data_IF_696281049400
#
_entry.id   IF_696281049400
#
_cell.length_a   1.000
_cell.length_b   1.000
_cell.length_c   1.000
_cell.angle_alpha   90.00
_cell.angle_beta   90.00
_cell.angle_gamma   90.00
#
_symmetry.space_group_name_H-M   'P 1'
#
loop_
_entity.id
_entity.type
_entity.pdbx_description
1 polymer ?
#
# COMPACT_ATOMS: atom_id res chain seq x y z
N UNK A 1 0.16 17.53 7.85
CA UNK A 1 -0.12 18.45 8.61
C UNK A 1 -0.72 18.64 9.32
N UNK A 2 -1.72 19.72 10.15
CA UNK A 2 -2.45 19.76 11.41
C UNK A 2 -3.94 19.49 11.06
N UNK A 3 -4.78 19.26 11.82
CA UNK A 3 -6.19 19.17 11.23
C UNK A 3 -6.92 20.60 11.58
N UNK A 4 -6.10 21.79 11.20
CA UNK A 4 -6.67 23.06 10.91
C UNK A 4 -8.40 23.24 10.86
N UNK A 5 -8.80 22.40 9.78
CA UNK A 5 -10.04 23.34 9.53
C UNK A 5 -11.19 21.82 9.66
N UNK A 6 -11.19 21.03 10.61
CA UNK A 6 -11.93 19.94 10.75
C UNK A 6 -13.62 20.92 11.48
N UNK A 7 -13.28 21.90 12.58
CA UNK A 7 -14.94 22.43 12.45
C UNK A 7 -14.70 23.24 11.08
N UNK A 8 -14.44 23.83 9.87
CA UNK A 8 -14.97 24.41 9.23
C UNK A 8 -15.49 23.39 8.20
N UNK A 9 -14.52 22.59 7.87
CA UNK A 9 -15.93 21.20 7.22
C UNK A 9 -17.13 20.70 7.78
N UNK A 10 -17.01 20.56 8.89
CA UNK A 10 -18.04 20.06 9.82
C UNK A 10 -19.59 21.06 9.80
N UNK A 11 -18.94 22.15 9.89
CA UNK A 11 -19.99 23.39 9.39
C UNK A 11 -20.31 23.63 8.04
N UNK A 12 -19.52 23.54 7.31
CA UNK A 12 -20.02 24.16 6.01
C UNK A 12 -20.09 23.02 4.78
N UNK A 13 -19.59 22.10 5.06
CA UNK A 13 -19.20 21.01 3.85
C UNK A 13 -20.24 19.54 4.20
N UNK A 14 -20.60 19.40 5.28
CA UNK A 14 -20.71 18.06 5.52
C UNK A 14 -21.99 17.99 7.00
N UNK A 15 -22.74 17.46 6.73
CA UNK A 15 -23.35 16.96 7.87
C UNK A 15 -23.58 16.14 8.44
N UNK A 16 -23.17 15.33 9.66
CA UNK A 16 -23.19 14.05 10.11
C UNK A 16 -24.04 13.88 11.32
N UNK A 17 -25.40 13.00 11.07
CA UNK A 17 -26.34 12.83 12.15
C UNK A 17 -25.13 11.46 12.67
N UNK A 18 -26.12 11.19 14.10
CA UNK A 18 -25.72 10.83 15.50
C UNK A 18 -25.52 9.02 14.78
N UNK A 19 -26.00 8.79 14.26
CA UNK A 19 -26.03 7.22 13.23
C UNK A 19 -25.16 7.13 12.39
N UNK A 20 -24.48 7.94 11.96
CA UNK A 20 -23.29 8.01 10.97
C UNK A 20 -23.33 8.31 9.82
N UNK A 21 -24.88 8.05 9.33
CA UNK A 21 -25.08 8.93 8.36
C UNK A 21 -24.99 10.12 8.07
N UNK A 22 -24.72 10.80 6.72
CA UNK A 22 -24.41 12.11 6.37
C UNK A 22 -24.46 12.81 5.00
N UNK A 23 -24.64 13.82 4.80
CA UNK A 23 -24.97 14.86 4.09
C UNK A 23 -23.98 15.61 3.29
N UNK A 24 -23.70 15.37 2.32
CA UNK A 24 -22.46 16.43 1.79
C UNK A 24 -23.27 17.67 1.15
N UNK A 25 -22.93 19.26 1.59
CA UNK A 25 -23.32 20.44 1.00
C UNK A 25 -22.75 20.00 -0.32
N UNK A 26 -23.59 19.96 -1.36
CA UNK A 26 -23.08 19.90 -2.71
C UNK A 26 -22.77 21.07 -3.64
N UNK A 27 -23.27 22.06 -2.86
CA UNK A 27 -23.26 23.47 -3.33
C UNK A 27 -21.20 23.75 -3.34
N UNK A 28 -20.45 22.93 -2.87
CA UNK A 28 -19.31 23.21 -2.71
C UNK A 28 -18.59 22.26 -3.51
N UNK A 29 -19.19 21.52 -4.29
CA UNK A 29 -18.78 19.97 -4.90
C UNK A 29 -19.58 20.04 -6.37
N UNK A 30 -18.73 19.53 -7.42
CA UNK A 30 -18.88 19.19 -8.60
C UNK A 30 -18.29 17.97 -9.38
N UNK A 31 -18.38 16.99 -8.81
CA UNK A 31 -17.50 15.86 -8.91
C UNK A 31 -19.21 15.20 -10.05
N UNK A 32 -20.21 15.19 -9.77
CA UNK A 32 -21.28 14.53 -10.37
C UNK A 32 -22.34 15.59 -11.39
N UNK A 33 -21.40 16.99 -11.84
CA UNK A 33 -21.86 17.41 -13.07
C UNK A 33 -20.60 18.08 -14.07
N UNK A 34 -19.55 17.60 -13.48
CA UNK A 34 -18.06 18.31 -13.94
C UNK A 34 -16.74 17.50 -13.75
N UNK A 35 -15.79 17.82 -14.49
CA UNK A 35 -14.74 16.21 -14.72
C UNK A 35 -13.84 16.90 -13.05
N UNK A 36 -14.26 18.01 -12.22
CA UNK A 36 -13.45 18.30 -10.80
C UNK A 36 -13.84 17.90 -9.48
N UNK A 37 -13.61 17.51 -8.67
CA UNK A 37 -13.91 17.37 -7.20
C UNK A 37 -14.68 18.50 -7.03
N UNK A 38 -14.05 19.63 -6.71
CA UNK A 38 -14.47 20.97 -5.96
C UNK A 38 -14.90 22.29 -7.22
N UNK A 39 -15.46 23.11 -6.72
CA UNK A 39 -15.75 24.49 -7.70
C UNK A 39 -15.03 25.84 -6.87
N UNK A 40 -15.68 26.82 -7.34
CA UNK A 40 -15.11 28.12 -7.37
C UNK A 40 -16.03 28.45 -5.76
N UNK A 41 -17.10 28.33 -5.05
CA UNK A 41 -17.43 28.13 -3.71
C UNK A 41 -16.54 27.26 -2.48
N UNK A 42 -16.11 26.38 -3.00
CA UNK A 42 -14.76 25.48 -1.94
C UNK A 42 -13.59 26.37 -2.13
N UNK A 43 -13.02 26.50 -3.14
CA UNK A 43 -11.96 27.59 -3.45
C UNK A 43 -12.14 28.81 -2.45
N UNK A 44 -13.36 29.93 -2.86
CA UNK A 44 -13.65 30.56 -1.31
C UNK A 44 -13.80 30.37 0.10
N UNK A 45 -14.52 29.21 -0.34
CA UNK A 45 -14.59 28.74 1.49
C UNK A 45 -13.20 29.00 2.57
N UNK A 46 -12.04 28.08 1.49
CA UNK A 46 -11.05 28.40 1.69
C UNK A 46 -9.78 29.65 1.78
N UNK A 47 -10.36 30.21 0.90
CA UNK A 47 -9.89 31.17 0.23
C UNK A 47 -8.31 31.29 -0.22
N UNK A 48 -8.72 29.69 -1.19
CA UNK A 48 -7.10 29.32 -1.92
C UNK A 48 -8.18 28.78 -3.30
N UNK A 49 -7.68 29.05 -4.47
CA UNK A 49 -7.88 28.45 -5.67
C UNK A 49 -7.06 26.72 -5.37
N UNK A 50 -7.76 25.64 -6.22
CA UNK A 50 -7.06 24.45 -6.44
C UNK A 50 -5.38 24.32 -6.39
N UNK A 51 -4.47 24.14 -6.10
CA UNK A 51 -3.27 23.87 -6.18
C UNK A 51 -3.21 23.52 -7.70
N UNK A 52 -2.03 24.32 -8.54
CA UNK A 52 -1.69 23.57 -9.37
C UNK A 52 -0.82 22.07 -9.70
N UNK A 53 -1.08 21.54 -10.59
CA UNK A 53 -0.35 20.04 -10.74
C UNK A 53 1.30 20.06 -10.82
N UNK A 54 1.77 19.69 -9.86
CA UNK A 54 3.64 19.49 -9.44
C UNK A 54 3.82 20.13 -9.06
N UNK A 55 2.84 21.25 -8.58
CA UNK A 55 3.62 22.66 -7.65
C UNK A 55 4.19 22.19 -6.00
N UNK A 56 4.88 22.74 -5.58
CA UNK A 56 5.14 22.58 -4.31
C UNK A 56 3.93 22.44 -3.03
N UNK A 57 3.97 21.51 -2.17
CA UNK A 57 2.71 20.90 -1.15
C UNK A 57 3.25 22.27 -0.27
N UNK A 58 2.17 22.90 0.04
CA UNK A 58 2.12 24.23 1.24
C UNK A 58 2.03 23.84 2.47
N UNK A 59 2.16 24.18 3.37
CA UNK A 59 1.19 23.33 5.10
C UNK A 59 -0.13 23.99 4.90
N UNK A 60 -0.66 24.54 4.07
CA UNK A 60 -2.33 24.58 3.47
C UNK A 60 -3.19 23.56 3.05
N UNK A 61 -1.96 23.25 2.08
CA UNK A 61 -2.68 21.78 1.66
C UNK A 61 -2.34 20.36 2.81
N UNK A 62 -1.64 20.57 3.22
CA UNK A 62 -1.04 19.45 4.36
C UNK A 62 -1.77 19.68 5.25
N UNK A 63 -2.31 20.85 6.01
CA UNK A 63 -3.16 20.94 6.64
C UNK A 63 -4.75 20.61 6.60
N UNK A 64 -5.15 21.04 4.98
CA UNK A 64 -6.86 20.98 4.55
C UNK A 64 -6.96 18.72 4.23
N UNK A 65 -5.37 18.27 4.28
CA UNK A 65 -5.60 16.86 3.58
C UNK A 65 -5.25 15.75 5.11
N UNK A 66 -4.86 16.95 6.14
CA UNK A 66 -5.48 16.25 7.30
C UNK A 66 -6.47 16.12 8.18
N UNK A 67 -7.06 17.56 8.18
CA UNK A 67 -8.57 17.63 8.60
C UNK A 67 -9.55 16.73 7.72
N UNK A 68 -9.48 16.92 6.67
CA UNK A 68 -10.25 15.73 5.57
C UNK A 68 -10.38 14.55 6.59
N UNK A 69 -8.92 13.88 6.10
CA UNK A 69 -8.38 12.42 7.19
C UNK A 69 -9.33 12.68 8.20
N UNK A 70 -9.18 13.44 9.43
CA UNK A 70 -9.44 13.54 10.40
C UNK A 70 -11.37 13.20 10.64
N UNK A 71 -12.37 13.85 9.81
CA UNK A 71 -13.75 14.09 9.70
C UNK A 71 -13.79 12.88 8.84
N UNK A 72 -13.01 12.34 7.83
CA UNK A 72 -13.31 10.66 7.08
C UNK A 72 -13.37 9.92 8.12
N UNK A 73 -12.42 9.65 9.07
CA UNK A 73 -12.27 8.91 10.30
C UNK A 73 -13.46 8.57 11.55
N UNK A 74 -13.66 9.95 11.60
CA UNK A 74 -14.85 10.52 12.43
C UNK A 74 -16.36 9.70 12.09
N UNK A 75 -16.19 10.26 10.88
CA UNK A 75 -17.56 9.42 10.01
C UNK A 75 -17.39 7.66 10.15
N UNK A 76 -16.60 7.18 9.97
CA UNK A 76 -16.22 5.70 9.48
C UNK A 76 -16.58 4.93 11.30
N UNK A 77 -16.08 5.48 11.96
CA UNK A 77 -16.09 5.20 13.21
C UNK A 77 -17.62 5.58 13.77
N UNK A 78 -18.10 6.76 13.64
CA UNK A 78 -19.65 6.77 13.94
C UNK A 78 -20.45 5.79 13.62
N UNK A 79 -19.79 6.00 12.02
CA UNK A 79 -20.90 4.49 11.62
C UNK A 79 -20.94 3.35 12.17
N UNK A 80 -19.38 2.81 12.30
CA UNK A 80 -19.25 1.55 12.49
C UNK A 80 -19.62 1.31 13.97
N UNK A 81 -20.26 2.36 15.28
CA UNK A 81 -20.52 2.19 16.34
C UNK A 81 -22.14 1.87 16.56
N UNK A 82 -22.61 3.10 15.26
CA UNK A 82 -24.20 2.99 14.91
C UNK A 82 -24.75 1.63 14.83
N UNK A 83 -23.99 0.66 13.99
CA UNK A 83 -23.74 -0.69 12.93
C UNK A 83 -23.79 -1.75 14.39
N UNK A 84 -22.90 -1.51 15.12
CA UNK A 84 -22.27 -2.42 16.71
C UNK A 84 -23.63 -2.76 17.19
N UNK A 85 -24.35 -1.14 17.60
CA UNK A 85 -25.48 -0.73 18.55
C UNK A 85 -26.78 -1.52 17.80
N UNK A 86 -27.08 -1.32 16.62
CA UNK A 86 -28.02 -1.76 15.76
C UNK A 86 -28.13 -3.04 15.78
N UNK A 87 -27.39 -3.96 15.47
CA UNK A 87 -27.29 -5.39 15.01
C UNK A 87 -26.54 -6.37 15.97
N UNK A 88 -25.56 -5.58 16.97
CA UNK A 88 -25.11 -6.55 17.66
C UNK A 88 -24.09 -7.45 16.91
N UNK A 89 -23.88 -7.17 15.62
CA UNK A 89 -22.62 -7.99 15.09
C UNK A 89 -20.88 -8.22 15.39
N UNK A 90 -20.83 -9.27 15.67
CA UNK A 90 -19.09 -9.01 16.12
C UNK A 90 -18.04 -9.04 15.26
N UNK A 91 -18.69 -9.21 13.97
CA UNK A 91 -17.32 -8.95 12.56
C UNK A 91 -18.34 -8.01 11.64
N UNK A 92 -17.36 -7.30 11.32
CA UNK A 92 -17.53 -5.69 10.23
C UNK A 92 -16.64 -6.51 8.58
N UNK A 93 -17.44 -6.40 7.65
CA UNK A 93 -17.04 -6.45 5.99
C UNK A 93 -16.85 -4.94 5.50
N UNK A 94 -15.96 -4.70 4.97
CA UNK A 94 -15.43 -3.20 4.64
C UNK A 94 -15.31 -3.17 2.77
N UNK A 95 -16.15 -2.43 1.87
CA UNK A 95 -15.98 -2.85 0.44
C UNK A 95 -16.40 -1.32 0.13
N UNK A 96 -16.29 -0.70 -1.01
CA UNK A 96 -15.91 0.16 -1.48
C UNK A 96 -14.67 1.61 -1.48
N UNK A 97 -14.64 2.36 -2.33
CA UNK A 97 -13.10 2.92 -2.80
C UNK A 97 -12.36 3.51 -1.13
N UNK A 98 -13.84 4.01 -0.39
CA UNK A 98 -12.85 4.38 0.76
C UNK A 98 -12.59 3.58 1.89
N UNK A 99 -12.77 2.09 1.66
CA UNK A 99 -12.51 0.94 2.08
C UNK A 99 -10.78 0.91 1.84
N UNK A 100 -10.15 1.60 1.05
CA UNK A 100 -8.89 1.20 0.89
C UNK A 100 -8.09 2.39 1.46
N UNK A 101 -8.85 3.18 2.54
CA UNK A 101 -7.96 4.13 3.45
C UNK A 101 -7.58 3.38 5.01
N UNK A 102 -6.11 2.65 4.48
CA UNK A 102 -5.59 2.08 5.35
C UNK A 102 -5.56 2.85 7.06
N UNK A 103 -5.20 4.08 6.89
CA UNK A 103 -5.27 5.16 7.98
C UNK A 103 -6.94 4.27 9.20
N UNK A 104 -7.76 5.28 7.97
CA UNK A 104 -8.82 4.77 9.05
C UNK A 104 -9.05 3.78 9.40
N UNK A 105 -9.20 2.32 8.63
CA UNK A 105 -8.82 0.99 9.28
C UNK A 105 -8.40 0.39 10.16
N UNK A 106 -6.98 0.87 10.17
CA UNK A 106 -6.38 1.03 11.26
C UNK A 106 -7.00 1.68 12.99
N UNK A 107 -7.33 2.84 12.11
CA UNK A 107 -8.16 3.34 13.75
C UNK A 107 -9.58 2.62 14.06
N UNK A 108 -10.28 2.27 13.19
CA UNK A 108 -11.39 1.37 13.24
C UNK A 108 -10.82 0.00 14.30
N UNK A 109 -10.16 -0.59 13.86
CA UNK A 109 -9.51 -1.54 14.13
C UNK A 109 -9.09 -1.52 15.38
N UNK A 110 -8.13 -0.50 16.08
CA UNK A 110 -7.69 -0.21 17.55
C UNK A 110 -8.67 0.12 18.13
N UNK A 111 -10.23 0.46 17.56
CA UNK A 111 -11.05 1.02 18.43
C UNK A 111 -11.75 -0.14 18.95
N UNK A 112 -11.68 -1.26 18.61
CA UNK A 112 -12.48 -2.20 18.96
C UNK A 112 -14.02 -2.26 18.99
N UNK A 113 -14.53 -1.63 18.16
CA UNK A 113 -16.13 -1.89 18.00
C UNK A 113 -16.25 -2.99 17.56
N UNK A 114 -15.29 -3.79 16.83
CA UNK A 114 -16.11 -5.27 16.04
C UNK A 114 -14.42 -6.34 16.47
N UNK A 115 -14.85 -7.39 16.56
CA UNK A 115 -14.18 -8.30 16.78
C UNK A 115 -12.86 -8.99 15.86
N UNK A 116 -13.43 -8.36 14.65
CA UNK A 116 -12.96 -8.85 13.61
C UNK A 116 -13.31 -7.83 12.15
N UNK A 117 -12.49 -7.46 11.89
CA UNK A 117 -12.50 -6.44 10.41
C UNK A 117 -12.20 -7.53 9.30
N UNK A 118 -12.85 -7.37 8.27
CA UNK A 118 -12.90 -8.20 6.81
C UNK A 118 -12.81 -6.50 5.44
N UNK A 119 -11.77 -6.68 5.29
CA UNK A 119 -11.46 -5.49 4.01
C UNK A 119 -11.54 -5.99 2.69
N UNK A 120 -12.07 -5.94 1.86
CA UNK A 120 -12.06 -6.66 0.58
C UNK A 120 -10.68 -5.89 -0.30
N UNK A 121 -9.87 -6.74 -0.89
CA UNK A 121 -8.21 -5.93 -1.39
C UNK A 121 -8.66 -5.25 -2.65
N UNK A 122 -9.67 -5.76 -3.53
CA UNK A 122 -10.16 -4.55 -4.43
C UNK A 122 -11.75 -4.34 -4.31
N UNK A 123 -11.22 -3.74 -2.83
CA UNK A 123 -12.60 -2.66 -2.45
C UNK A 123 -13.38 -1.55 -3.48
N UNK A 124 -12.53 -0.76 -3.85
CA UNK A 124 -13.05 0.26 -4.86
C UNK A 124 -13.80 -0.62 -5.86
N UNK A 125 -14.49 0.17 -7.18
CA UNK A 125 -14.89 -0.54 -8.29
C UNK A 125 -14.64 -1.53 -8.98
N UNK A 126 -13.36 -1.81 -8.98
CA UNK A 126 -12.83 -2.78 -9.87
C UNK A 126 -13.46 -4.09 -8.84
N UNK A 127 -13.57 -4.68 -7.82
CA UNK A 127 -14.21 -5.40 -6.70
C UNK A 127 -15.59 -5.82 -6.91
N UNK A 128 -16.15 -4.99 -7.82
CA UNK A 128 -18.08 -4.81 -8.30
C UNK A 128 -18.10 -6.52 -9.40
N UNK A 129 -17.36 -6.28 -10.03
CA UNK A 129 -17.11 -7.33 -10.81
C UNK A 129 -17.28 -8.90 -10.08
N UNK A 130 -16.53 -8.83 -9.26
CA UNK A 130 -16.18 -10.06 -8.21
C UNK A 130 -17.94 -10.13 -7.18
N UNK A 131 -18.31 -9.21 -6.84
CA UNK A 131 -19.20 -8.96 -6.13
C UNK A 131 -20.69 -9.21 -6.54
N UNK A 132 -20.98 -8.45 -8.02
CA UNK A 132 -21.70 -9.08 -9.06
C UNK A 132 -21.91 -10.51 -9.68
N UNK A 133 -20.52 -11.26 -10.09
CA UNK A 133 -20.60 -12.40 -9.60
C UNK A 133 -20.68 -13.68 -8.54
N UNK A 134 -20.92 -13.13 -7.41
CA UNK A 134 -21.21 -13.57 -6.28
C UNK A 134 -22.50 -13.81 -5.61
N UNK A 135 -23.52 -12.67 -6.47
CA UNK A 135 -24.64 -11.70 -6.47
C UNK A 135 -25.33 -13.12 -7.08
N UNK A 136 -25.20 -13.08 -8.83
CA UNK A 136 -25.52 -14.43 -8.89
C UNK A 136 -25.42 -15.41 -8.94
N UNK A 137 -24.30 -16.10 -8.41
CA UNK A 137 -24.08 -17.45 -8.22
C UNK A 137 -25.15 -17.86 -6.43
N UNK A 138 -25.13 -16.79 -5.90
CA UNK A 138 -25.26 -17.08 -4.46
C UNK A 138 -26.84 -16.34 -3.89
N UNK A 139 -27.24 -15.89 -4.35
CA UNK A 139 -28.20 -15.22 -4.75
C UNK A 139 -29.43 -15.58 -5.60
N UNK A 140 -29.19 -15.51 -6.88
CA UNK A 140 -30.12 -15.25 -8.13
C UNK A 140 -30.13 -17.09 -8.31
N UNK A 141 -28.85 -18.09 -8.23
CA UNK A 141 -29.02 -19.45 -8.46
C UNK A 141 -28.83 -20.46 -7.24
N UNK A 142 -29.15 -19.93 -5.91
CA UNK A 142 -29.26 -20.32 -4.80
C UNK A 142 -28.07 -21.41 -4.59
N UNK A 143 -27.15 -21.13 -4.64
CA UNK A 143 -25.64 -21.81 -4.66
C UNK A 143 -24.71 -21.70 -3.40
N UNK A 144 -25.05 -23.10 -2.27
CA UNK A 144 -24.12 -22.45 -1.00
C UNK A 144 -23.36 -21.60 -1.09
N UNK A 145 -23.08 -20.80 0.05
CA UNK A 145 -21.42 -20.24 0.26
C UNK A 145 -20.97 -21.27 1.25
N UNK A 146 -19.83 -21.25 0.91
CA UNK A 146 -18.41 -22.44 1.10
C UNK A 146 -17.46 -21.33 1.34
N UNK A 147 -16.73 -20.70 2.48
CA UNK A 147 -16.01 -19.52 2.80
C UNK A 147 -15.12 -20.93 3.51
N UNK A 148 -14.29 -20.27 2.70
CA UNK A 148 -12.86 -20.50 3.94
C UNK A 148 -11.89 -19.70 4.22
N UNK A 149 -10.71 -19.48 4.76
CA UNK A 149 -9.81 -18.08 5.23
C UNK A 149 -8.95 -18.00 4.21
N UNK A 150 -8.87 -18.95 3.37
CA UNK A 150 -7.74 -18.89 1.98
C UNK A 150 -8.68 -18.60 0.79
N UNK A 151 -10.03 -18.21 0.50
CA UNK A 151 -10.65 -18.13 -0.49
C UNK A 151 -10.32 -17.22 -1.49
N UNK A 152 -9.67 -16.49 -1.35
CA UNK A 152 -9.07 -15.18 -1.72
C UNK A 152 -8.16 -15.17 -2.61
N UNK A 153 -7.27 -16.45 -2.16
CA UNK A 153 -6.03 -17.06 -2.04
C UNK A 153 -4.62 -15.68 -2.63
N UNK A 154 -4.96 -14.94 -1.33
CA UNK A 154 -3.83 -14.02 -1.47
C UNK A 154 -4.03 -12.73 -2.12
N UNK A 155 -5.20 -12.47 -3.01
CA UNK A 155 -5.64 -11.55 -4.08
C UNK A 155 -4.65 -12.35 -5.51
N UNK A 156 -3.78 -13.52 -5.76
CA UNK A 156 -3.42 -14.02 -6.57
C UNK A 156 -4.44 -14.89 -7.88
N UNK A 157 -4.72 -13.41 -8.27
CA UNK A 157 -6.16 -14.14 -8.74
C UNK A 157 -5.83 -13.55 -10.49
N UNK A 158 -4.84 -12.97 -10.77
CA UNK A 158 -4.51 -12.12 -11.96
C UNK A 158 -3.60 -13.34 -12.80
N UNK A 159 -3.18 -13.03 -13.80
CA UNK A 159 -2.29 -14.46 -14.72
C UNK A 159 -1.25 -14.20 -14.06
N UNK A 160 -0.61 -15.53 -14.61
CA UNK A 160 0.84 -16.10 -14.25
C UNK A 160 1.55 -16.21 -15.66
N UNK A 161 3.10 -16.10 -15.87
CA UNK A 161 3.55 -16.58 -16.92
C UNK A 161 4.73 -17.76 -16.31
N UNK A 162 5.27 -18.43 -16.97
CA UNK A 162 5.74 -19.90 -17.41
C UNK A 162 7.01 -19.01 -17.70
N UNK A 163 8.17 -20.01 -17.47
CA UNK A 163 9.89 -19.84 -17.58
C UNK A 163 9.97 -19.89 -19.35
N UNK A 164 9.19 -20.71 -20.01
CA UNK A 164 9.37 -20.72 -21.58
C UNK A 164 8.98 -19.06 -21.96
N UNK A 165 7.21 -18.71 -21.62
CA UNK A 165 7.12 -17.42 -22.03
C UNK A 165 8.14 -16.24 -21.77
N UNK A 166 8.44 -16.11 -20.66
CA UNK A 166 9.03 -15.30 -20.10
C UNK A 166 10.43 -15.38 -20.95
N UNK A 167 11.38 -16.76 -21.46
CA UNK A 167 12.27 -16.25 -21.52
C UNK A 167 12.19 -16.34 -23.10
N UNK A 168 11.13 -16.53 -23.86
CA UNK A 168 10.88 -15.58 -25.46
C UNK A 168 10.70 -14.24 -25.73
N UNK A 169 10.24 -13.20 -24.53
CA UNK A 169 10.20 -12.14 -24.02
C UNK A 169 11.44 -11.75 -24.37
N UNK A 170 12.34 -12.54 -22.93
CA UNK A 170 13.76 -11.85 -23.15
C UNK A 170 14.84 -12.09 -24.31
N UNK A 171 14.79 -12.80 -24.98
CA UNK A 171 15.32 -13.49 -26.45
C UNK A 171 14.74 -12.52 -27.52
N UNK A 172 13.70 -12.05 -27.60
CA UNK A 172 12.91 -11.06 -28.55
C UNK A 172 13.58 -9.93 -28.23
N UNK A 173 13.93 -9.63 -27.04
CA UNK A 173 14.59 -8.13 -26.41
C UNK A 173 15.71 -8.19 -26.61
N UNK A 174 16.76 -9.60 -27.17
CA UNK A 174 18.35 -9.39 -26.71
C UNK A 174 18.81 -9.13 -25.19
N UNK A 175 17.88 -9.18 -24.41
CA UNK A 175 18.15 -8.69 -22.94
C UNK A 175 19.43 -10.27 -22.57
N UNK A 176 20.24 -9.27 -21.88
CA UNK A 176 20.83 -10.20 -21.07
C UNK A 176 20.29 -10.87 -19.32
N UNK A 177 20.37 -12.00 -19.73
CA UNK A 177 19.85 -12.92 -18.82
C UNK A 177 20.87 -14.06 -18.05
N UNK A 178 20.43 -14.45 -16.71
CA UNK A 178 20.74 -15.59 -16.05
C UNK A 178 19.98 -16.75 -15.58
N UNK A 179 19.71 -17.73 -16.23
CA UNK A 179 18.79 -18.91 -15.42
C UNK A 179 19.41 -19.32 -14.19
N UNK A 180 18.23 -19.19 -13.47
CA UNK A 180 18.89 -19.73 -12.06
C UNK A 180 17.85 -20.67 -11.31
N UNK A 181 18.60 -21.49 -10.52
CA UNK A 181 17.87 -22.59 -9.68
C UNK A 181 17.03 -21.72 -8.59
N UNK A 182 15.98 -22.16 -8.45
CA UNK A 182 15.44 -21.74 -7.13
C UNK A 182 16.20 -21.00 -6.18
N UNK A 183 16.92 -22.20 -5.52
CA UNK A 183 17.78 -22.08 -4.26
C UNK A 183 18.61 -20.54 -4.55
N UNK A 184 19.18 -20.31 -5.18
CA UNK A 184 19.87 -19.70 -6.26
C UNK A 184 19.14 -18.14 -6.39
N UNK A 185 18.29 -18.30 -7.01
CA UNK A 185 17.34 -16.98 -7.01
C UNK A 185 17.34 -16.34 -5.73
N UNK A 186 16.63 -17.15 -4.86
CA UNK A 186 16.10 -16.05 -3.59
C UNK A 186 17.23 -16.01 -2.66
N UNK A 187 18.22 -16.64 -2.77
CA UNK A 187 19.50 -16.33 -2.11
C UNK A 187 20.12 -14.92 -3.04
N UNK A 188 20.31 -14.58 -4.08
CA UNK A 188 21.13 -14.05 -5.01
C UNK A 188 20.02 -12.63 -4.90
N UNK A 189 18.85 -12.62 -4.74
CA UNK A 189 17.53 -11.58 -4.33
C UNK A 189 18.01 -10.91 -3.22
N UNK A 190 18.24 -12.12 -1.68
CA UNK A 190 18.16 -11.72 -0.42
C UNK A 190 20.02 -11.11 -0.80
N UNK A 191 20.26 -11.29 -0.86
CA UNK A 191 21.53 -10.59 -1.11
C UNK A 191 22.31 -9.04 -2.10
N UNK A 192 20.84 -9.26 -2.91
CA UNK A 192 21.36 -7.61 -3.46
C UNK A 192 20.56 -6.76 -2.87
N UNK A 193 19.13 -7.37 -1.86
CA UNK A 193 18.67 -6.60 -1.49
C UNK A 193 19.56 -6.02 0.42
N UNK A 194 20.01 -7.09 0.58
CA UNK A 194 21.32 -6.90 2.10
C UNK A 194 22.48 -6.26 1.82
N UNK A 195 22.60 -5.73 0.11
CA UNK A 195 23.55 -5.11 0.01
C UNK A 195 23.25 -3.76 -0.67
N UNK A 196 21.97 -3.07 -0.55
CA UNK A 196 20.99 -2.14 -0.09
C UNK A 196 20.63 -1.63 -1.75
N UNK A 197 20.65 -3.01 -2.46
CA UNK A 197 19.76 -2.77 -4.32
C UNK A 197 18.66 -2.65 -4.12
N UNK A 198 17.82 -2.31 -5.48
CA UNK A 198 16.58 -2.13 -5.36
C UNK A 198 16.43 -2.92 -6.64
N UNK A 199 15.09 -3.91 -6.32
CA UNK A 199 15.19 -5.19 -7.22
C UNK A 199 13.34 -5.31 -7.61
N UNK A 200 13.27 -5.55 -8.93
CA UNK A 200 12.10 -5.47 -9.83
C UNK A 200 11.75 -7.10 -9.24
N UNK A 201 10.70 -7.71 -9.14
CA UNK A 201 10.03 -9.11 -8.24
C UNK A 201 9.05 -9.20 -9.14
N UNK A 202 8.86 -10.44 -9.86
CA UNK A 202 8.24 -10.24 -10.83
C UNK A 202 8.03 -12.09 -10.68
N UNK A 203 6.70 -12.83 -10.03
CA UNK A 203 6.73 -14.28 -9.51
C UNK A 203 5.36 -13.99 -10.29
N UNK A 204 4.60 -15.58 -10.14
CA UNK A 204 3.50 -16.13 -10.29
C UNK A 204 2.38 -15.08 -10.51
N UNK A 205 1.31 -15.81 -9.98
CA UNK A 205 -0.31 -14.98 -10.40
C UNK A 205 0.01 -13.49 -10.20
N UNK A 206 -0.82 -12.20 -10.67
CA UNK A 206 -0.61 -11.16 -10.66
C UNK A 206 -1.43 -11.22 -9.14
N UNK A 207 -1.19 -10.23 -8.28
CA UNK A 207 -2.08 -9.60 -7.49
C UNK A 207 -3.32 -8.94 -8.48
N UNK A 208 -4.85 -9.11 -7.68
CA UNK A 208 -6.12 -8.47 -8.04
C UNK A 208 -6.32 -6.94 -6.85
N UNK A 209 -6.42 -6.14 -7.51
CA UNK A 209 -6.37 -4.61 -6.35
C UNK A 209 -4.87 -3.71 -6.64
N UNK A 210 -5.32 -2.62 -6.15
CA UNK A 210 -4.18 -1.50 -6.20
C UNK A 210 -2.78 -1.80 -5.16
N UNK A 211 -2.85 -2.96 -4.97
CA UNK A 211 -1.27 -2.93 -3.96
C UNK A 211 -0.92 -4.28 -4.29
N UNK A 212 0.54 -4.15 -4.92
CA UNK A 212 1.28 -4.93 -5.05
C UNK A 212 1.72 -5.87 -3.34
N UNK A 213 1.59 -7.45 -3.43
CA UNK A 213 1.70 -8.30 -2.60
C UNK A 213 2.73 -8.95 -2.78
N UNK A 214 3.91 -9.16 -3.19
CA UNK A 214 5.04 -9.98 -3.33
C UNK A 214 5.31 -10.75 -4.74
N UNK A 215 4.15 -10.42 -5.92
CA UNK A 215 4.23 -11.06 -7.11
C UNK A 215 4.61 -9.49 -8.45
N UNK A 216 3.90 -8.88 -8.31
CA UNK A 216 4.39 -7.50 -8.93
C UNK A 216 4.83 -6.35 -8.62
N UNK A 217 6.07 -7.19 -7.49
CA UNK A 217 6.79 -5.53 -6.61
C UNK A 217 8.51 -5.44 -6.93
N UNK A 218 7.76 -3.93 -6.38
CA UNK A 218 9.97 -3.44 -6.02
C UNK A 218 9.98 -3.84 -5.48
N UNK A 219 11.51 -4.33 -4.63
CA UNK A 219 11.51 -4.41 -3.07
C UNK A 219 12.95 -3.99 -3.26
N UNK A 220 13.37 -3.74 -1.97
CA UNK A 220 14.23 -2.62 -1.04
C UNK A 220 14.57 -3.01 0.35
N UNK A 221 16.05 -2.49 0.94
CA UNK A 221 16.45 -2.92 2.21
C UNK A 221 15.34 -1.74 3.11
N UNK A 222 14.83 -2.21 4.14
CA UNK A 222 13.93 -1.34 4.95
C UNK A 222 14.85 -0.78 5.83
N UNK A 223 16.61 -1.17 6.03
CA UNK A 223 17.41 -0.11 7.29
C UNK A 223 17.73 0.44 6.68
N UNK A 224 18.04 0.97 5.47
CA UNK A 224 18.62 2.11 5.00
C UNK A 224 17.73 3.39 4.61
N UNK A 225 18.36 4.73 4.99
CA UNK A 225 17.28 5.73 4.83
C UNK A 225 17.56 6.20 3.04
N UNK A 226 19.06 5.92 3.05
CA UNK A 226 18.18 6.34 1.08
C UNK A 226 17.82 5.84 0.16
N UNK A 227 17.32 4.32 0.80
CA UNK A 227 16.37 3.57 0.26
C UNK A 227 14.78 4.38 -0.32
N UNK A 228 14.56 4.98 0.44
CA UNK A 228 13.10 5.43 0.39
C UNK A 228 13.23 6.72 -0.72
N UNK A 229 14.69 7.24 -0.38
CA UNK A 229 14.57 8.66 -1.04
C UNK A 229 15.11 8.29 -2.89
N UNK A 230 15.58 6.93 -3.07
CA UNK A 230 16.06 6.11 -4.22
C UNK A 230 15.15 5.77 -4.78
N UNK A 231 14.30 4.91 -4.26
CA UNK A 231 13.20 4.70 -4.91
C UNK A 231 12.20 5.75 -5.50
N UNK A 232 11.77 6.39 -4.32
CA UNK A 232 10.44 7.60 -4.90
C UNK A 232 11.28 8.32 -5.75
N UNK A 233 12.81 8.81 -5.96
CA UNK A 233 13.19 9.77 -7.27
C UNK A 233 13.65 8.88 -8.22
N UNK A 234 14.61 8.01 -8.22
CA UNK A 234 14.86 7.22 -9.25
C UNK A 234 14.05 5.91 -9.86
N UNK A 235 13.17 5.39 -9.26
CA UNK A 235 12.55 4.95 -9.62
C UNK A 235 11.01 4.72 -9.97
N UNK A 236 10.35 5.67 -9.22
CA UNK A 236 9.05 5.92 -9.01
C UNK A 236 8.79 7.54 -9.75
N UNK A 237 9.57 8.16 -9.87
CA UNK A 237 9.35 9.80 -10.31
C UNK A 237 8.68 10.46 -9.62
N UNK A 238 8.14 10.49 -8.25
CA UNK A 238 7.20 11.05 -7.38
C UNK A 238 7.73 11.77 -6.22
N UNK A 239 7.08 11.96 -5.30
CA UNK A 239 7.22 13.13 -4.41
C UNK A 239 8.07 12.10 -3.40
N UNK A 240 9.28 12.95 -2.80
CA UNK A 240 10.19 11.67 -1.60
C UNK A 240 9.58 11.73 -0.52
N UNK A 241 8.44 12.09 0.24
CA UNK A 241 8.27 11.93 0.87
C UNK A 241 6.58 11.00 0.75
N UNK A 242 6.49 10.28 -0.04
CA UNK A 242 5.60 9.06 -0.27
C UNK A 242 6.12 7.72 0.47
N UNK A 243 5.56 7.52 1.80
CA UNK A 243 6.20 6.39 2.20
C UNK A 243 5.79 4.91 1.41
N UNK A 244 7.02 3.93 2.14
CA UNK A 244 6.50 2.75 1.14
C UNK A 244 5.66 1.86 2.68
N UNK A 245 5.32 0.52 2.02
CA UNK A 245 5.06 -0.63 3.31
C UNK A 245 6.13 -1.56 3.21
N UNK A 246 5.93 -2.09 4.72
CA UNK A 246 6.69 -3.49 5.16
C UNK A 246 6.09 -4.48 4.34
N UNK A 247 6.51 -5.63 3.41
CA UNK A 247 6.11 -6.85 3.96
C UNK A 247 6.66 -7.68 4.82
N UNK A 248 6.00 -8.35 5.78
CA UNK A 248 6.83 -8.65 6.92
C UNK A 248 6.39 -10.46 6.98
N UNK A 249 7.62 -11.29 7.51
CA UNK A 249 7.03 -12.94 8.12
C UNK A 249 5.46 -12.38 9.00
N UNK A 250 4.75 -13.00 8.98
CA UNK A 250 3.38 -12.81 10.03
C UNK A 250 3.80 -13.11 11.54
N UNK A 251 4.20 -14.61 11.53
CA UNK A 251 4.75 -14.87 12.70
C UNK A 251 5.89 -13.62 13.82
N UNK A 252 6.28 -12.82 13.01
CA UNK A 252 7.25 -11.92 13.44
C UNK A 252 7.25 -10.30 13.14
N UNK A 253 5.69 -10.31 12.71
CA UNK A 253 4.67 -9.43 12.60
C UNK A 253 4.66 -8.29 14.20
N UNK A 254 4.98 -8.36 14.80
CA UNK A 254 4.48 -8.07 16.59
C UNK A 254 5.42 -7.75 17.20
N UNK A 255 6.99 -8.39 16.24
CA UNK A 255 8.18 -7.81 17.12
C UNK A 255 8.68 -6.54 16.37
N UNK A 256 8.28 -6.38 15.20
CA UNK A 256 7.84 -4.72 14.95
C UNK A 256 7.10 -3.65 15.17
N UNK A 257 5.56 -4.14 15.27
CA UNK A 257 4.64 -3.15 15.33
C UNK A 257 3.77 -3.57 16.55
N UNK A 258 2.79 -2.47 16.64
CA UNK A 258 1.79 -2.39 17.63
C UNK A 258 0.66 -2.67 16.70
N UNK A 259 0.86 -4.21 15.95
CA UNK A 259 -0.49 -4.76 15.34
C UNK A 259 -1.13 -5.91 16.26
N UNK A 260 -2.63 -5.84 15.72
CA UNK A 260 -3.56 -7.02 16.44
C UNK A 260 -3.72 -7.54 15.31
N UNK A 261 -3.37 -8.96 15.14
CA UNK A 261 -3.54 -10.43 14.02
C UNK A 261 -2.81 -9.97 12.99
N UNK A 262 -3.37 -10.38 11.35
CA UNK A 262 -3.26 -10.03 10.53
C UNK A 262 -3.48 -9.09 9.75
N UNK A 263 -2.30 -8.97 8.49
CA UNK A 263 -2.73 -8.10 7.56
C UNK A 263 -2.13 -8.27 6.34
N UNK A 264 -3.09 -9.09 5.37
CA UNK A 264 -2.53 -9.78 4.39
C UNK A 264 -2.54 -9.08 2.98
N UNK A 265 -2.83 -7.94 2.95
CA UNK A 265 -3.29 -6.80 1.75
C UNK A 265 -2.84 -5.67 2.07
N UNK A 266 -2.19 -4.88 2.57
CA UNK A 266 -1.81 -4.18 2.90
C UNK A 266 -2.84 -2.91 3.49
N UNK A 267 -3.84 -3.24 4.11
CA UNK A 267 -4.91 -2.25 4.61
C UNK A 267 -4.84 -2.06 5.47
N UNK A 268 -4.30 -2.64 6.43
CA UNK A 268 -4.13 -1.73 7.88
C UNK A 268 -2.69 -0.82 8.29
N UNK A 269 -2.84 0.18 8.63
CA UNK A 269 -1.61 0.53 9.15
C UNK A 269 -1.51 0.37 11.01
N UNK A 270 -0.54 0.43 11.39
CA UNK A 270 -0.03 0.08 12.65
C UNK A 270 0.77 0.61 13.39
N UNK A 271 1.27 1.29 14.75
CA UNK A 271 2.09 1.97 15.04
C UNK A 271 3.81 1.09 14.84
N UNK A 272 4.53 1.97 14.35
CA UNK A 272 6.07 1.06 14.92
C UNK A 272 6.16 0.89 16.56
N UNK A 273 6.87 0.18 16.97
CA UNK A 273 6.91 -0.48 18.63
C UNK A 273 8.24 0.41 19.20
N UNK A 274 7.79 0.72 19.93
CA UNK A 274 8.64 1.71 20.55
C UNK A 274 10.01 1.54 20.62
N UNK A 275 10.39 0.33 20.87
CA UNK A 275 12.08 -0.13 21.19
C UNK A 275 12.58 -0.14 20.32
N UNK A 276 11.84 0.10 18.43
CA UNK A 276 12.86 0.22 17.36
C UNK A 276 12.65 1.84 16.91
N UNK A 277 12.21 2.67 17.27
CA UNK A 277 12.24 4.18 17.00
C UNK A 277 13.39 4.77 17.92
N UNK A 278 13.87 5.57 17.21
CA UNK A 278 15.16 6.26 17.55
C UNK A 278 14.28 8.16 17.92
N UNK A 279 15.10 8.42 19.44
CA UNK A 279 14.90 9.60 19.90
C UNK A 279 15.71 10.67 18.96
N UNK A 280 14.79 11.36 18.43
CA UNK A 280 15.08 12.40 17.53
C UNK A 280 15.90 14.12 18.22
N UNK A 281 16.54 14.68 17.94
CA UNK A 281 16.53 15.66 18.72
C UNK A 281 16.18 17.00 18.60
N UNK A 282 16.25 17.91 19.37
CA UNK A 282 14.82 19.26 19.33
C UNK A 282 15.16 19.51 17.83
N UNK A 283 16.51 19.54 17.93
CA UNK A 283 16.60 20.36 15.92
C UNK A 283 16.02 19.50 14.91
N UNK A 284 15.82 18.17 14.84
CA UNK A 284 15.20 17.47 14.01
C UNK A 284 13.28 17.15 14.36
N UNK A 285 13.34 17.54 15.46
CA UNK A 285 11.84 18.09 15.66
C UNK A 285 10.56 18.95 15.58
N UNK A 286 12.15 19.90 15.54
CA UNK A 286 11.45 21.14 14.92
C UNK A 286 11.64 21.05 12.84
N UNK A 287 11.93 20.48 12.40
CA UNK A 287 11.94 20.04 11.05
C UNK A 287 10.29 20.02 10.42
N UNK A 288 10.06 20.63 8.95
CA UNK A 288 8.90 20.66 8.27
C UNK A 288 9.13 20.45 7.26
N UNK A 289 7.68 19.98 6.51
CA UNK A 289 7.67 19.51 5.31
C UNK A 289 8.64 18.11 4.93
N UNK A 290 9.06 17.96 3.87
CA UNK A 290 10.38 16.94 3.22
C UNK A 290 11.02 17.17 4.29
N UNK A 291 11.91 17.71 4.85
CA UNK A 291 13.17 17.82 6.02
C UNK A 291 12.62 16.82 7.04
N UNK A 292 11.70 16.87 7.24
CA UNK A 292 11.39 16.24 8.25
C UNK A 292 10.70 14.49 7.86
N UNK A 293 10.80 13.91 6.62
CA UNK A 293 10.36 13.14 6.08
C UNK A 293 11.98 12.06 6.10
N UNK A 294 12.81 12.85 5.49
CA UNK A 294 14.12 12.36 5.63
C UNK A 294 14.89 11.35 6.77
N UNK A 295 14.17 11.78 7.99
CA UNK A 295 14.63 11.67 9.20
C UNK A 295 14.76 10.56 9.90
N UNK A 296 15.95 10.07 10.34
CA UNK A 296 15.76 8.75 10.66
C UNK A 296 14.87 8.28 11.72
N UNK A 297 13.82 7.96 11.96
CA UNK A 297 13.09 8.04 13.27
C UNK A 297 12.94 6.37 13.82
N UNK A 298 13.69 4.94 12.83
CA UNK A 298 13.50 3.97 13.41
C UNK A 298 14.66 3.21 12.97
N UNK A 299 15.03 1.80 13.06
CA UNK A 299 15.88 0.43 13.10
C UNK A 299 15.46 0.73 11.10
N UNK A 300 13.94 0.68 11.11
CA UNK A 300 13.57 0.55 9.58
C UNK A 300 12.86 1.38 8.93
N UNK A 301 13.78 2.37 8.79
CA UNK A 301 13.04 4.06 8.53
C UNK A 301 12.61 4.04 7.14
N UNK A 302 12.81 2.91 6.14
CA UNK A 302 12.30 3.19 4.60
C UNK A 302 10.85 2.93 4.79
N UNK A 303 10.37 2.17 5.64
CA UNK A 303 8.97 2.11 5.81
C UNK A 303 7.81 2.38 7.44
N UNK A 304 9.20 3.32 7.43
CA UNK A 304 8.41 4.40 8.75
C UNK A 304 7.91 5.58 8.71
N UNK A 305 6.66 5.77 8.67
CA UNK A 305 6.28 7.27 8.68
C UNK A 305 6.64 8.27 9.80
N UNK A 306 5.99 9.11 9.08
CA UNK A 306 6.44 10.84 9.80
C UNK A 306 5.24 10.67 11.14
N UNK A 307 4.69 10.07 11.61
CA UNK A 307 3.60 9.78 12.45
C UNK A 307 4.03 8.27 13.53
N UNK A 308 5.56 8.02 12.52
CA UNK A 308 6.03 6.66 13.42
C UNK A 308 5.04 5.48 12.73
N UNK A 309 3.64 5.19 12.28
CA UNK A 309 3.27 4.45 11.75
C UNK A 309 4.00 3.57 10.68
N UNK A 310 3.32 2.15 9.76
CA UNK A 310 3.87 1.70 8.93
C UNK A 310 2.44 1.15 8.27
N UNK A 311 2.15 0.73 7.19
CA UNK A 311 0.95 0.09 6.52
C UNK A 311 1.33 -1.06 5.88
N UNK A 312 1.45 -2.35 6.98
CA UNK A 312 1.83 -3.80 6.47
C UNK A 312 1.23 -4.40 6.29
N UNK A 313 2.17 -4.98 5.32
CA UNK A 313 1.46 -6.45 4.73
C UNK A 313 2.18 -7.72 5.17
N UNK A 314 1.55 -8.78 6.05
CA UNK A 314 1.52 -10.18 6.49
C UNK A 314 1.64 -11.07 5.97
N UNK A 315 2.75 -11.86 5.53
CA UNK A 315 3.44 -12.82 4.48
C UNK A 315 3.12 -14.27 5.24
N UNK A 316 2.38 -15.16 4.70
CA UNK A 316 2.82 -16.73 5.03
C UNK A 316 3.55 -17.36 3.73
N UNK A 317 3.94 -18.79 4.44
CA UNK A 317 4.36 -19.16 3.72
C UNK A 317 3.60 -20.44 2.27
N UNK A 318 2.13 -20.34 3.18
CA UNK A 318 1.49 -21.15 2.75
C UNK A 318 0.35 -20.04 1.92
N UNK A 319 0.54 -18.62 1.64
CA UNK A 319 -0.10 -17.43 0.29
C UNK A 319 1.03 -17.77 -0.14
N UNK A 320 2.22 -17.48 0.33
CA UNK A 320 3.16 -17.11 -1.01
C UNK A 320 4.22 -17.73 -0.70
N UNK A 321 4.83 -18.89 -0.83
CA UNK A 321 6.13 -19.46 -0.46
C UNK A 321 6.92 -19.00 -0.74
N UNK A 322 7.23 -18.58 -2.52
CA UNK A 322 8.78 -17.72 -3.12
C UNK A 322 9.09 -16.62 -2.46
N UNK A 323 7.99 -15.17 -1.78
CA UNK A 323 8.52 -14.84 -1.83
C UNK A 323 8.41 -14.71 -0.07
N UNK A 324 7.78 -15.80 0.78
CA UNK A 324 7.80 -16.09 2.34
C UNK A 324 9.96 -16.47 2.12
N UNK A 325 10.54 -17.35 1.49
CA UNK A 325 11.22 -17.93 1.18
C UNK A 325 12.84 -16.58 0.83
N UNK A 326 12.45 -15.57 0.37
CA UNK A 326 13.00 -14.23 0.21
C UNK A 326 13.40 -13.54 1.45
N UNK A 327 11.97 -13.47 1.87
CA UNK A 327 11.98 -12.63 3.05
C UNK A 327 12.77 -13.51 4.18
N UNK A 328 12.63 -14.67 4.23
CA UNK A 328 13.12 -15.30 5.37
C UNK A 328 14.90 -15.70 5.32
N UNK A 329 15.23 -15.81 3.65
CA UNK A 329 16.27 -15.59 3.57
C UNK A 329 17.37 -14.03 3.77
N UNK A 330 16.16 -13.33 3.48
CA UNK A 330 16.15 -11.81 4.04
C UNK A 330 17.19 -11.65 5.75
N UNK A 331 16.19 -12.89 6.05
CA UNK A 331 16.24 -12.19 7.53
C UNK A 331 17.60 -12.93 8.38
N UNK A 332 18.20 -14.23 7.33
CA UNK A 332 19.23 -14.66 8.18
C UNK A 332 20.21 -14.26 7.84
N UNK A 333 20.24 -13.06 6.56
CA UNK A 333 21.68 -12.50 5.99
C UNK A 333 21.45 -10.81 6.92
N UNK A 334 20.45 -10.36 7.53
CA UNK A 334 20.44 -9.06 8.40
C UNK A 334 19.99 -8.92 9.62
N UNK A 335 19.60 -10.28 10.14
CA UNK A 335 18.36 -9.89 11.30
C UNK A 335 17.49 -9.59 10.98
N UNK A 336 16.59 -9.33 9.92
CA UNK A 336 15.53 -8.28 9.39
C UNK A 336 14.11 -9.64 8.84
N UNK A 337 13.58 -9.41 9.68
CA UNK A 337 12.00 -10.56 8.84
C UNK A 337 11.26 -9.75 8.15
N UNK A 338 11.98 -8.76 7.54
CA UNK A 338 10.66 -7.72 6.50
C UNK A 338 11.95 -6.76 5.32
N UNK A 339 11.36 -6.61 4.75
CA UNK A 339 11.66 -5.98 3.41
C UNK A 339 10.95 -4.88 2.87
N UNK A 340 10.76 -3.63 2.17
CA UNK A 340 10.53 -2.82 1.65
C UNK A 340 9.57 -3.09 0.19
N UNK A 341 8.45 -3.05 0.17
CA UNK A 341 7.30 -3.27 -1.07
C UNK A 341 6.63 -2.51 -1.24
N UNK A 342 6.50 -2.15 -3.02
CA UNK A 342 5.78 -1.14 -3.47
C UNK A 342 5.54 -1.93 -4.81
N UNK A 343 4.50 -1.22 -5.75
CA UNK A 343 3.63 -1.23 -6.52
C UNK A 343 5.14 -1.62 -7.57
N UNK A 344 5.18 -2.72 -8.85
CA UNK A 344 5.93 -2.29 -9.65
C UNK A 344 5.40 -1.88 -11.06
N UNK A 345 5.97 -0.71 -11.17
CA UNK A 345 5.37 0.49 -12.30
C UNK A 345 6.22 1.35 -12.07
N UNK A 346 6.14 2.39 -13.03
CA UNK A 346 7.04 3.75 -13.11
C UNK A 346 5.55 4.74 -12.98
N UNK A 347 5.88 6.09 -12.77
CA UNK A 347 4.64 7.06 -12.11
C UNK A 347 3.45 7.26 -13.65
N UNK A 348 2.56 7.36 -12.95
CA UNK A 348 1.17 7.21 -14.54
C UNK A 348 1.13 5.89 -14.93
N UNK A 349 1.73 4.76 -14.76
CA UNK A 349 1.58 3.56 -15.16
C UNK A 349 0.98 2.55 -14.20
N UNK A 350 -0.34 1.37 -14.63
CA UNK A 350 -0.29 0.34 -13.74
C UNK A 350 0.48 -0.43 -13.31
N UNK A 351 -0.07 -1.29 -12.61
CA UNK A 351 1.01 -2.25 -12.11
C UNK A 351 1.49 -3.35 -13.46
N UNK A 352 2.67 -3.57 -13.55
CA UNK A 352 3.32 -4.63 -14.75
C UNK A 352 2.34 -5.91 -14.43
N UNK A 353 1.86 -6.03 -15.92
CA UNK A 353 1.04 -7.15 -15.64
C UNK A 353 1.71 -8.85 -16.25
N UNK A 354 2.30 -8.43 -17.94
CA UNK A 354 3.28 -9.61 -18.71
C UNK A 354 4.55 -9.26 -18.45
N UNK A 355 5.56 -10.21 -18.69
CA UNK A 355 7.03 -10.05 -19.03
C UNK A 355 7.68 -8.90 -19.56
N UNK A 356 6.56 -8.73 -20.43
CA UNK A 356 6.99 -7.37 -21.71
C UNK A 356 7.17 -6.04 -20.89
N UNK A 357 6.23 -5.80 -20.14
CA UNK A 357 5.72 -4.97 -19.45
C UNK A 357 6.59 -4.86 -17.89
N UNK A 358 6.89 -6.06 -17.57
CA UNK A 358 8.01 -6.00 -16.58
C UNK A 358 9.21 -5.67 -16.89
N UNK A 359 9.89 -6.12 -18.45
CA UNK A 359 11.13 -5.84 -18.93
C UNK A 359 11.21 -4.30 -19.18
N UNK A 360 9.98 -3.73 -19.78
CA UNK A 360 9.83 -1.77 -20.67
C UNK A 360 9.92 -1.30 -19.08
N UNK A 361 9.36 -1.78 -18.00
CA UNK A 361 9.42 -0.96 -16.63
C UNK A 361 10.90 -0.96 -16.18
N UNK A 362 11.47 -2.27 -16.01
CA UNK A 362 12.79 -2.53 -15.64
C UNK A 362 13.99 -1.72 -16.71
N UNK A 363 13.97 -1.53 -17.64
CA UNK A 363 14.56 -1.05 -18.92
C UNK A 363 14.41 0.75 -18.66
N UNK A 364 13.33 1.17 -18.36
CA UNK A 364 12.88 2.98 -18.07
C UNK A 364 12.79 3.53 -16.62
N UNK A 365 13.24 2.66 -15.64
CA UNK A 365 13.94 3.04 -14.45
C UNK A 365 15.10 2.33 -13.67
N UNK A 366 15.12 3.14 -12.41
CA UNK A 366 16.44 2.93 -12.33
C UNK A 366 16.88 1.95 -10.74
N UNK A 367 16.26 0.60 -10.99
CA UNK A 367 16.00 -0.33 -10.64
C UNK A 367 17.14 -1.12 -10.93
N UNK A 368 18.18 -1.80 -9.83
CA UNK A 368 19.60 -2.44 -10.14
C UNK A 368 19.85 -3.76 -10.63
N UNK A 369 18.56 -5.00 -10.62
CA UNK A 369 18.55 -6.15 -10.92
C UNK A 369 16.86 -6.26 -10.67
N UNK A 370 16.04 -7.34 -11.75
CA UNK A 370 15.20 -8.13 -12.02
C UNK A 370 15.43 -9.01 -11.98
N UNK A 371 14.46 -9.64 -11.38
CA UNK A 371 13.94 -10.94 -10.63
C UNK A 371 12.78 -11.67 -11.48
N UNK A 372 12.72 -12.46 -12.51
CA UNK A 372 11.36 -12.92 -13.36
C UNK A 372 10.84 -14.16 -13.65
N UNK A 373 10.37 -14.91 -13.21
CA UNK A 373 10.28 -16.52 -13.44
C UNK A 373 11.92 -16.84 -12.48
N UNK A 374 12.53 -18.23 -13.59
CA UNK A 374 13.34 -18.40 -12.96
C UNK A 374 15.21 -17.31 -13.70
N UNK A 375 14.63 -16.16 -13.87
CA UNK A 375 15.30 -14.69 -14.65
C UNK A 375 16.00 -14.18 -14.11
N UNK A 376 17.45 -14.12 -13.82
CA UNK A 376 17.70 -12.73 -13.02
C UNK A 376 18.59 -11.59 -14.15
N UNK A 377 17.84 -10.29 -14.07
CA UNK A 377 18.96 -9.65 -15.13
C UNK A 377 19.67 -8.68 -14.14
N UNK A 378 20.72 -8.10 -14.74
CA UNK A 378 21.16 -7.08 -14.22
C UNK A 378 20.93 -5.87 -15.08
N UNK A 379 21.09 -4.96 -14.59
CA UNK A 379 20.52 -3.27 -15.34
C UNK A 379 22.49 -3.00 -15.77
N UNK A 380 23.41 -2.85 -15.49
CA UNK A 380 24.75 -2.82 -15.58
C UNK A 380 25.07 -3.79 -17.17
N UNK A 381 23.97 -5.06 -16.77
CA UNK A 381 24.63 -5.24 -18.39
C UNK A 381 23.79 -5.68 -19.64
N UNK A 382 22.48 -4.39 -19.50
CA UNK A 382 21.59 -4.39 -20.37
C UNK A 382 22.02 -3.24 -21.48
N UNK A 383 21.90 -3.06 -22.24
CA UNK A 383 21.88 -2.07 -23.17
C UNK A 383 20.93 -1.31 -23.26
#
# INVERSE_FOLDING_TARGET
>A
GRPTYVALIKDKLIQLAADGSFQLNMRYFSYCTGLTMTNTHFAQLFGREPRAPDSPISQMDMDLACSIQAVTEEIILTMAVALRNEYGLKHLCLAGGVALNCVANGKLQRAGVFDNLWIQPAAGDAGGALGAALVGYHLHHQQPRVTTPEAMQGSYLGPAYGDEEIESVLKAANADYQKLGQTELINSAAQALAAGKVIGWFQGRMEFGPRALGNRSILGDPRAVHTQATMNQKIKFRESFRPFAPSVLKEEVRDYFEQSGDSPYMLLVAPVKANRLNTLTEEEQRLSGIERVQQKRSDIPAVTHVDSSARIHTVTEAQNRRYYQLISAFKQLTGYALVVNTSFNVRDEPIVCSPGDALRCFQQSGLDELYIGSFRLLKSRQK
#
